data_IF_305369901166
#
_entry.id   IF_305369901166
#
_cell.length_a   1.000
_cell.length_b   1.000
_cell.length_c   1.000
_cell.angle_alpha   90.00
_cell.angle_beta   90.00
_cell.angle_gamma   90.00
#
_symmetry.space_group_name_H-M   'P 1'
#
loop_
_entity.id
_entity.type
_entity.pdbx_description
1 polymer ?
#
# COMPACT_ATOMS: atom_id res chain seq x y z
N UNK A 1 1.99 -16.47 -12.77
CA UNK A 1 0.68 -15.19 -13.01
C UNK A 1 1.40 -13.94 -12.34
N UNK A 2 1.11 -12.93 -13.17
CA UNK A 2 1.50 -11.62 -12.87
C UNK A 2 0.19 -10.51 -12.02
N UNK A 3 0.83 -10.17 -11.13
CA UNK A 3 0.39 -8.81 -9.97
C UNK A 3 0.11 -8.06 -11.03
N UNK A 4 -0.93 -7.56 -10.71
CA UNK A 4 -1.91 -6.36 -11.22
C UNK A 4 -1.93 -5.31 -10.35
N UNK A 5 -1.50 -4.15 -10.42
CA UNK A 5 -1.29 -3.13 -9.93
C UNK A 5 -2.68 -2.32 -10.17
N UNK A 6 -3.07 -1.43 -9.80
CA UNK A 6 -3.91 -0.35 -10.08
C UNK A 6 -3.82 1.19 -10.76
N UNK A 7 -2.05 0.95 -10.02
CA UNK A 7 -1.47 1.94 -10.88
C UNK A 7 -0.24 0.98 -11.41
N UNK A 8 0.15 1.63 -12.49
CA UNK A 8 1.11 1.24 -13.32
C UNK A 8 2.55 1.86 -12.68
N UNK A 9 3.37 1.30 -13.35
CA UNK A 9 4.78 1.91 -13.15
C UNK A 9 4.93 3.51 -13.28
N UNK A 10 4.79 3.77 -14.42
CA UNK A 10 4.80 4.78 -15.00
C UNK A 10 3.99 6.10 -14.25
N UNK A 11 2.69 5.61 -13.93
CA UNK A 11 1.78 6.44 -13.04
C UNK A 11 2.50 6.62 -11.49
N UNK A 12 2.85 5.74 -10.80
CA UNK A 12 3.70 5.74 -9.51
C UNK A 12 5.13 6.45 -9.69
N UNK A 13 5.68 6.48 -10.48
CA UNK A 13 6.98 7.30 -10.83
C UNK A 13 6.33 8.94 -11.03
N UNK A 14 5.15 9.07 -11.65
CA UNK A 14 4.47 10.37 -11.88
C UNK A 14 4.38 11.30 -10.77
N UNK A 15 4.10 10.19 -9.63
CA UNK A 15 2.76 10.23 -8.32
C UNK A 15 4.03 10.95 -7.17
N UNK A 16 5.16 9.91 -7.15
CA UNK A 16 6.24 9.86 -7.09
C UNK A 16 6.68 11.48 -6.98
N UNK A 17 7.08 11.56 -8.40
CA UNK A 17 7.93 13.10 -8.67
C UNK A 17 6.87 14.29 -8.08
N UNK A 18 5.76 14.04 -8.47
CA UNK A 18 4.94 15.25 -8.11
C UNK A 18 5.27 15.62 -6.72
N UNK A 19 5.66 14.42 -5.88
CA UNK A 19 5.69 14.63 -4.14
C UNK A 19 7.17 14.82 -3.97
N UNK A 20 7.87 14.53 -4.92
CA UNK A 20 9.35 15.06 -4.50
C UNK A 20 10.48 14.00 -4.57
N UNK A 21 10.01 12.75 -4.11
CA UNK A 21 10.89 11.15 -4.31
C UNK A 21 12.19 11.39 -5.68
N UNK A 22 12.94 11.49 -4.95
CA UNK A 22 14.11 11.63 -6.02
C UNK A 22 15.02 9.97 -5.99
N UNK A 23 14.17 9.25 -7.55
CA UNK A 23 14.42 7.94 -7.57
C UNK A 23 16.06 7.62 -7.07
N UNK A 24 16.80 8.19 -7.47
CA UNK A 24 18.57 8.07 -7.67
C UNK A 24 18.87 8.10 -6.11
N UNK A 25 18.10 8.68 -5.55
CA UNK A 25 18.53 8.86 -4.11
C UNK A 25 17.70 7.89 -2.95
N UNK A 26 16.71 7.91 -3.26
CA UNK A 26 15.80 7.10 -2.38
C UNK A 26 16.24 5.62 -2.17
N UNK A 27 15.76 5.36 -0.56
CA UNK A 27 16.32 3.79 0.28
C UNK A 27 15.26 2.64 -0.47
N UNK A 28 13.89 3.27 -1.52
CA UNK A 28 13.20 1.95 -1.47
C UNK A 28 12.71 2.50 -3.41
N UNK A 29 12.48 1.04 -4.03
CA UNK A 29 12.29 1.38 -5.18
C UNK A 29 10.84 2.13 -5.54
N UNK A 30 10.48 1.82 -7.02
CA UNK A 30 9.48 2.14 -7.63
C UNK A 30 8.16 1.14 -7.50
N UNK A 31 9.02 -0.39 -7.69
CA UNK A 31 7.79 -1.43 -7.31
C UNK A 31 7.35 -1.43 -5.77
N UNK A 32 8.10 -0.83 -4.69
CA UNK A 32 7.76 -0.85 -3.68
C UNK A 32 6.37 0.31 -3.36
N UNK A 33 7.11 1.76 -4.03
CA UNK A 33 5.76 2.59 -3.80
C UNK A 33 4.57 2.26 -4.65
N UNK A 34 4.70 1.60 -5.54
CA UNK A 34 3.80 1.14 -6.57
C UNK A 34 2.86 -0.15 -5.73
N UNK A 35 3.70 -0.75 -5.16
CA UNK A 35 2.89 -1.02 -4.32
C UNK A 35 2.25 -1.03 -3.12
N UNK A 36 2.26 0.34 -2.30
CA UNK A 36 1.87 1.23 -1.51
C UNK A 36 1.04 1.88 -1.92
N UNK A 37 0.86 2.82 -3.13
CA UNK A 37 -0.22 3.03 -3.74
C UNK A 37 -1.36 2.44 -3.80
N UNK A 38 -1.28 1.13 -4.10
CA UNK A 38 -2.58 0.59 -4.75
C UNK A 38 -3.01 -0.14 -3.01
N UNK A 39 -2.17 -0.56 -1.76
CA UNK A 39 -2.62 -0.57 -0.40
C UNK A 39 -3.49 0.55 0.16
N UNK A 40 -2.39 1.68 -0.04
CA UNK A 40 -3.24 2.94 0.40
C UNK A 40 -4.73 3.62 -0.03
N UNK A 41 -4.77 2.89 -1.36
CA UNK A 41 -6.01 3.22 -1.84
C UNK A 41 -7.01 2.45 -1.26
N UNK A 42 -6.76 1.45 -0.65
CA UNK A 42 -8.09 0.74 0.66
C UNK A 42 -8.74 1.79 1.23
N UNK A 43 -7.94 2.88 1.62
CA UNK A 43 -8.55 3.41 2.26
C UNK A 43 -8.68 5.26 2.24
N UNK A 44 -9.13 4.93 0.95
CA UNK A 44 -10.42 5.77 0.02
C UNK A 44 -11.48 5.41 0.25
N UNK A 45 -12.26 5.79 -1.20
CA UNK A 45 -13.75 5.86 -1.21
C UNK A 45 -14.27 4.39 -1.18
N UNK A 46 -13.65 3.34 -1.37
CA UNK A 46 -13.71 1.86 -1.06
C UNK A 46 -14.69 1.60 0.07
N UNK A 47 -13.79 2.17 0.99
CA UNK A 47 -15.05 2.07 2.74
C UNK A 47 -15.13 3.56 3.28
N UNK A 48 -16.52 3.52 3.33
CA UNK A 48 -16.40 5.14 4.04
C UNK A 48 -15.86 5.31 5.28
N UNK A 49 -16.06 4.34 5.97
CA UNK A 49 -15.44 4.14 7.52
C UNK A 49 -13.89 4.41 7.48
N UNK A 50 -13.56 4.12 6.45
CA UNK A 50 -11.96 3.96 6.68
C UNK A 50 -11.34 5.11 5.60
N UNK A 51 -12.10 5.84 4.89
CA UNK A 51 -11.75 6.76 3.92
C UNK A 51 -11.52 8.05 4.88
N UNK A 52 -9.85 8.14 4.30
CA UNK A 52 -9.08 9.15 4.48
C UNK A 52 -8.74 10.27 3.14
N UNK A 53 -8.59 9.38 2.58
CA UNK A 53 -7.95 10.28 0.86
C UNK A 53 -8.62 10.47 -0.15
N UNK A 54 -10.50 10.08 0.04
CA UNK A 54 -11.51 9.97 -1.46
C UNK A 54 -10.70 9.85 -2.64
N UNK A 55 -9.67 8.68 -2.99
CA UNK A 55 -8.69 8.72 -3.33
C UNK A 55 -7.98 8.95 -4.44
N UNK A 56 -7.35 10.19 -3.55
CA UNK A 56 -6.84 11.38 -4.36
C UNK A 56 -5.45 10.95 -4.45
N UNK A 57 -5.08 11.04 -5.75
CA UNK A 57 -3.41 10.18 -6.29
C UNK A 57 -2.07 11.03 -5.05
N UNK A 58 -2.45 12.30 -5.22
CA UNK A 58 -1.15 12.78 -4.15
C UNK A 58 -1.57 12.26 -2.73
N UNK A 59 -2.59 12.69 -1.87
CA UNK A 59 -2.58 12.45 -0.71
C UNK A 59 -2.62 10.95 -0.89
N UNK A 60 -2.59 9.97 -1.31
CA UNK A 60 -2.27 8.31 -1.26
C UNK A 60 -1.00 8.17 -1.52
N UNK A 61 -0.47 8.85 -2.76
CA UNK A 61 1.14 8.88 -2.61
C UNK A 61 1.93 9.48 -1.20
N UNK A 62 1.46 10.42 -0.80
CA UNK A 62 1.86 10.55 0.55
C UNK A 62 1.88 9.65 1.69
N UNK A 63 1.00 9.22 1.91
CA UNK A 63 0.49 8.12 2.84
C UNK A 63 1.53 6.90 2.75
N UNK A 64 2.01 6.31 1.63
CA UNK A 64 2.69 5.30 0.85
C UNK A 64 4.08 5.81 1.45
N UNK A 65 4.43 6.71 0.86
CA UNK A 65 5.78 7.80 1.19
C UNK A 65 6.16 8.27 2.83
N UNK A 66 5.27 7.87 3.46
CA UNK A 66 5.35 8.48 4.87
C UNK A 66 5.88 6.72 5.61
N UNK A 67 4.95 5.86 5.09
CA UNK A 67 4.92 5.05 5.59
C UNK A 67 6.82 4.07 4.98
N UNK A 68 7.26 4.28 3.48
CA UNK A 68 8.08 3.48 3.04
C UNK A 68 9.50 4.58 4.11
N UNK A 69 9.20 5.82 4.27
CA UNK A 69 10.48 6.41 5.15
C UNK A 69 10.48 5.63 6.50
N UNK A 70 9.74 4.89 6.85
CA UNK A 70 10.02 3.50 8.31
C UNK A 70 10.95 2.90 8.02
N UNK A 71 10.14 2.20 6.65
CA UNK A 71 10.92 0.75 6.26
C UNK A 71 10.62 0.96 4.79
N UNK A 72 11.97 0.58 4.03
CA UNK A 72 12.32 0.52 2.70
C UNK A 72 11.35 -0.74 1.90
N UNK A 73 11.16 -1.43 2.95
CA UNK A 73 9.78 -2.62 2.16
C UNK A 73 8.96 -2.43 3.19
N UNK A 74 8.52 -1.84 3.65
CA UNK A 74 7.59 -1.50 4.71
C UNK A 74 6.32 -2.48 4.05
N UNK A 75 5.84 -2.21 2.90
CA UNK A 75 4.86 -2.64 2.09
C UNK A 75 4.64 -4.46 1.84
N UNK A 76 6.09 -4.73 1.58
CA UNK A 76 6.24 -6.80 1.66
C UNK A 76 6.31 -6.90 3.12
N UNK A 77 6.08 -6.27 4.00
CA UNK A 77 6.32 -6.54 5.22
C UNK A 77 5.21 -6.62 6.13
N UNK A 78 4.35 -5.78 5.31
CA UNK A 78 2.49 -5.70 5.99
C UNK A 78 1.83 -6.22 5.50
N UNK A 79 2.25 -7.03 3.42
CA UNK A 79 1.80 -8.70 3.08
C UNK A 79 1.66 -9.39 4.10
N UNK A 80 2.72 -9.86 4.45
CA UNK A 80 2.96 -11.00 5.43
C UNK A 80 2.53 -10.96 6.66
N UNK A 81 2.24 -9.44 7.31
CA UNK A 81 1.22 -9.28 8.34
C UNK A 81 -0.30 -9.38 7.93
N UNK A 82 -0.47 -9.44 7.04
CA UNK A 82 -1.88 -9.37 6.32
C UNK A 82 -2.17 -10.84 6.44
N UNK A 83 -1.57 -11.91 5.66
CA UNK A 83 -1.58 -13.05 5.74
C UNK A 83 -1.72 -13.70 7.13
N UNK A 84 -0.66 -13.54 7.68
CA UNK A 84 -0.58 -13.37 9.07
C UNK A 84 -2.11 -13.53 9.99
N UNK A 85 -2.72 -11.90 9.99
CA UNK A 85 -3.80 -11.62 10.10
C UNK A 85 -5.00 -12.54 9.26
N UNK A 86 -5.32 -12.92 8.10
CA UNK A 86 -6.00 -13.78 6.93
C UNK A 86 -6.69 -15.26 7.74
N UNK A 87 -4.87 -15.55 8.60
CA UNK A 87 -5.19 -17.19 8.84
C UNK A 87 -5.68 -17.04 10.07
N UNK A 88 -5.79 -15.85 10.84
CA UNK A 88 -5.92 -15.87 12.45
C UNK A 88 -7.59 -15.58 12.39
N UNK A 89 -7.92 -14.99 11.27
CA UNK A 89 -9.64 -15.02 11.20
C UNK A 89 -10.23 -16.50 10.70
N UNK A 90 -9.32 -16.72 9.70
CA UNK A 90 -9.75 -18.20 9.40
C UNK A 90 -9.74 -19.20 10.71
N UNK A 91 -9.12 -19.19 11.25
CA UNK A 91 -8.90 -20.11 11.89
C UNK A 91 -10.33 -20.00 13.00
N UNK A 92 -9.91 -18.79 13.76
CA UNK A 92 -11.65 -18.40 14.10
C UNK A 92 -12.81 -18.87 13.86
N UNK A 93 -12.83 -18.41 12.14
CA UNK A 93 -14.31 -18.95 11.79
C UNK A 93 -14.68 -20.10 11.84
N UNK A 94 -13.81 -21.07 11.71
CA UNK A 94 -13.84 -22.67 11.57
C UNK A 94 -13.90 -23.41 12.81
N UNK A 95 -13.93 -22.48 14.25
CA UNK A 95 -13.74 -23.03 15.42
C UNK A 95 -15.06 -22.46 16.08
N UNK A 96 -16.29 -23.49 15.76
CA UNK A 96 -17.63 -23.21 16.40
C UNK A 96 -17.77 -23.29 17.75
N UNK A 97 -16.39 -23.52 18.82
CA UNK A 97 -16.48 -23.21 20.06
C UNK A 97 -15.80 -21.86 20.53
N UNK A 98 -15.38 -20.89 19.47
CA UNK A 98 -14.67 -19.87 19.61
C UNK A 98 -15.30 -18.97 19.64
#
# INVERSE_FOLDING_TARGET
MTEQFTFSEEKARAIGDAIGIDWSTSRFDVAQFQMGLDVELEHGVRDPATNVSDDDEITTGKIALAHLNEFPDYYTRLASMESEAERYWEARDQDPAG
#
